data_IF_477708840840
#
_entry.id   IF_477708840840
#
_cell.length_a   1.000
_cell.length_b   1.000
_cell.length_c   1.000
_cell.angle_alpha   90.00
_cell.angle_beta   90.00
_cell.angle_gamma   90.00
#
_symmetry.space_group_name_H-M   'P 1'
#
loop_
_entity.id
_entity.type
_entity.pdbx_description
1 polymer ?
#
# COMPACT_ATOMS: atom_id res chain seq x y z
N UNK A 1 -15.81 0.44 -8.24
CA UNK A 1 -15.90 0.94 -6.83
C UNK A 1 -15.55 0.28 -6.27
N UNK A 2 -15.42 0.15 -4.73
CA UNK A 2 -15.41 -0.77 -3.50
C UNK A 2 -15.45 0.24 -2.25
N UNK A 3 -16.59 0.91 -1.76
CA UNK A 3 -16.68 1.15 -0.50
C UNK A 3 -16.91 3.19 -1.07
N UNK A 4 -17.02 3.69 -0.40
CA UNK A 4 -17.19 5.21 -0.23
C UNK A 4 -16.60 6.32 0.83
N UNK A 5 -16.05 7.30 0.86
CA UNK A 5 -15.13 7.70 2.07
C UNK A 5 -16.23 8.02 3.18
N UNK A 6 -17.10 8.07 3.56
CA UNK A 6 -18.56 7.70 4.58
C UNK A 6 -19.24 6.85 4.63
N UNK A 7 -19.16 5.59 3.49
CA UNK A 7 -19.58 4.53 4.12
C UNK A 7 -18.54 3.36 3.61
N UNK A 8 -17.59 3.19 4.13
CA UNK A 8 -16.60 2.12 3.74
C UNK A 8 -17.15 0.98 3.64
N UNK A 9 -16.92 -0.06 2.77
CA UNK A 9 -16.73 -1.45 2.44
C UNK A 9 -16.50 -2.54 3.81
N UNK A 10 -17.37 -2.82 4.28
CA UNK A 10 -17.19 -3.47 5.81
C UNK A 10 -17.16 -5.20 4.96
N UNK A 11 -17.06 -6.02 4.04
CA UNK A 11 -16.81 -6.88 4.01
C UNK A 11 -15.48 -7.58 3.16
N UNK A 12 -14.77 -8.28 3.60
CA UNK A 12 -13.41 -8.72 2.95
C UNK A 12 -13.65 -9.03 1.22
N UNK A 13 -12.65 -8.38 0.76
CA UNK A 13 -12.15 -8.29 -0.69
C UNK A 13 -10.94 -8.69 -1.50
N UNK A 14 -10.71 -10.01 -1.76
CA UNK A 14 -9.84 -9.72 -2.49
C UNK A 14 -9.69 -9.70 -4.14
N UNK A 15 -8.46 -8.48 -4.34
CA UNK A 15 -8.87 -8.37 -5.84
C UNK A 15 -7.37 -8.80 -6.36
N UNK A 16 -7.04 -9.95 -7.26
CA UNK A 16 -6.39 -10.93 -7.77
C UNK A 16 -5.57 -10.50 -8.93
N UNK A 17 -4.97 -10.11 -8.97
CA UNK A 17 -4.33 -9.51 -10.51
C UNK A 17 -3.19 -10.65 -11.33
N UNK A 18 -3.99 -11.48 -11.84
CA UNK A 18 -3.01 -12.59 -12.81
C UNK A 18 -2.74 -12.21 -14.02
N UNK A 19 -1.85 -13.55 -14.79
CA UNK A 19 -1.07 -13.03 -15.81
C UNK A 19 -0.17 -12.96 -15.57
N UNK A 20 0.47 -13.10 -17.16
CA UNK A 20 1.90 -13.17 -17.39
C UNK A 20 3.09 -12.31 -17.65
N UNK A 21 4.34 -12.32 -17.06
CA UNK A 21 4.95 -10.91 -18.28
C UNK A 21 5.05 -10.65 -19.31
N UNK A 22 4.57 -11.14 -19.94
CA UNK A 22 4.19 -11.24 -21.34
C UNK A 22 2.74 -10.62 -21.83
N UNK A 23 1.70 -10.67 -21.00
CA UNK A 23 0.39 -10.13 -21.00
C UNK A 23 0.66 -8.92 -20.83
N UNK A 24 0.79 -8.13 -22.43
CA UNK A 24 -0.48 -6.40 -21.97
C UNK A 24 -1.49 -6.18 -22.37
N UNK A 25 -1.49 -5.12 -21.37
CA UNK A 25 -3.29 -4.73 -21.29
C UNK A 25 -2.49 -3.30 -21.92
N UNK A 26 -3.44 -2.86 -22.99
CA UNK A 26 -3.46 -1.73 -23.68
C UNK A 26 -4.49 -0.67 -23.36
N UNK A 27 -3.72 0.71 -24.13
CA UNK A 27 -4.80 1.94 -24.13
C UNK A 27 -5.41 1.65 -24.92
N UNK A 28 -7.04 2.62 -24.79
CA UNK A 28 -8.18 2.27 -26.16
C UNK A 28 -7.39 2.93 -27.12
N UNK A 29 -8.11 2.85 -28.16
CA UNK A 29 -7.58 3.14 -29.47
C UNK A 29 -6.39 2.94 -30.14
N UNK A 30 -5.78 1.98 -29.68
CA UNK A 30 -4.24 1.36 -29.99
C UNK A 30 -3.21 2.58 -29.59
N UNK A 31 -3.59 3.54 -27.84
CA UNK A 31 -3.06 4.48 -27.45
C UNK A 31 -1.40 3.83 -27.02
N UNK A 32 -1.38 2.64 -27.22
CA UNK A 32 -0.12 2.18 -26.31
C UNK A 32 0.08 0.88 -25.52
N UNK A 33 0.93 0.43 -24.86
CA UNK A 33 0.92 -0.98 -23.74
C UNK A 33 1.33 0.03 -22.74
N UNK A 34 0.32 -0.43 -21.50
CA UNK A 34 0.87 -0.53 -20.35
C UNK A 34 1.37 -1.68 -19.52
N UNK A 35 1.48 -2.17 -20.40
CA UNK A 35 2.13 -3.42 -19.73
C UNK A 35 1.55 -4.80 -19.32
N UNK A 36 2.44 -5.59 -18.31
CA UNK A 36 1.61 -6.74 -17.47
C UNK A 36 1.02 -6.14 -16.44
N UNK A 37 -0.01 -7.25 -15.71
CA UNK A 37 -0.68 -7.07 -14.63
C UNK A 37 -0.88 -5.34 -13.60
N UNK A 38 -1.54 -4.97 -15.00
CA UNK A 38 -2.22 -3.38 -14.56
C UNK A 38 -3.16 -3.17 -14.38
N UNK A 39 -3.39 -2.22 -13.71
CA UNK A 39 -4.79 -1.36 -13.23
C UNK A 39 -4.70 -0.46 -14.01
N UNK A 40 -4.84 -0.14 -15.33
CA UNK A 40 -4.74 1.05 -15.74
C UNK A 40 -6.04 2.11 -15.49
N UNK A 41 -6.50 3.27 -14.96
CA UNK A 41 -7.10 4.13 -14.46
C UNK A 41 -7.15 5.38 -15.19
N UNK A 42 -8.39 5.28 -15.81
CA UNK A 42 -8.66 6.57 -16.57
C UNK A 42 -9.90 7.23 -16.66
N UNK A 43 -10.19 6.77 -16.20
CA UNK A 43 -11.38 7.23 -14.93
C UNK A 43 -11.55 7.31 -13.39
N UNK A 44 -12.12 6.62 -12.62
CA UNK A 44 -12.28 7.07 -11.74
C UNK A 44 -11.64 5.10 -11.03
N UNK A 45 -11.22 5.38 -9.96
CA UNK A 45 -10.90 4.00 -8.92
C UNK A 45 -11.27 4.55 -7.32
N UNK A 46 -12.14 4.02 -6.81
CA UNK A 46 -12.19 4.18 -5.37
C UNK A 46 -12.53 2.76 -5.09
N UNK A 47 -11.54 3.22 -3.79
CA UNK A 47 -11.26 1.70 -2.94
C UNK A 47 -11.38 2.55 -1.82
N UNK A 48 -12.02 2.29 -0.62
CA UNK A 48 -12.61 2.51 1.00
C UNK A 48 -12.58 1.38 1.27
N UNK A 49 -11.72 1.10 2.70
CA UNK A 49 -11.36 -0.16 3.06
C UNK A 49 -12.10 0.40 4.87
N UNK A 50 -12.17 -0.51 5.64
CA UNK A 50 -12.70 -0.41 7.33
C UNK A 50 -11.80 0.66 7.58
N UNK A 51 -11.77 1.68 7.96
CA UNK A 51 -10.46 2.63 8.74
C UNK A 51 -10.39 2.11 9.88
N UNK A 52 -8.84 2.09 10.41
CA UNK A 52 -8.58 1.84 11.84
C UNK A 52 -8.23 3.46 12.57
N UNK A 53 -8.76 3.26 13.67
CA UNK A 53 -8.34 4.61 14.67
C UNK A 53 -6.71 4.76 14.54
N UNK A 54 -5.88 3.58 14.43
CA UNK A 54 -4.38 3.52 14.61
C UNK A 54 -3.98 2.51 14.02
N UNK A 55 -3.02 3.41 12.19
CA UNK A 55 -2.99 1.95 11.53
C UNK A 55 -1.43 1.95 11.99
N UNK A 56 -0.44 2.85 12.57
CA UNK A 56 1.05 2.57 13.33
C UNK A 56 1.07 3.46 14.63
N UNK A 57 2.05 3.03 15.57
CA UNK A 57 2.22 3.33 16.48
C UNK A 57 3.60 2.80 16.70
N UNK A 58 4.46 3.52 18.32
CA UNK A 58 5.69 2.68 18.81
C UNK A 58 5.58 1.12 19.71
N UNK A 59 6.61 1.09 20.01
CA UNK A 59 6.89 0.31 21.16
C UNK A 59 6.84 1.16 22.66
N UNK A 60 6.17 0.81 23.62
CA UNK A 60 5.98 1.33 24.61
C UNK A 60 7.24 0.83 25.75
N UNK A 61 7.84 -0.22 25.43
CA UNK A 61 9.04 -0.79 26.26
C UNK A 61 9.66 -1.85 25.42
N UNK A 62 10.80 -1.84 25.78
CA UNK A 62 11.54 -3.10 25.10
C UNK A 62 11.08 -4.73 24.60
N UNK A 63 10.76 -4.77 23.59
CA UNK A 63 10.48 -6.05 23.17
C UNK A 63 11.90 -7.01 22.79
N UNK A 64 11.63 -8.05 23.84
CA UNK A 64 12.90 -8.92 23.96
C UNK A 64 12.97 -10.28 23.18
N UNK A 65 13.66 -11.06 21.86
CA UNK A 65 13.61 -12.12 21.35
C UNK A 65 13.22 -13.20 22.22
N UNK A 66 12.24 -14.08 21.72
CA UNK A 66 11.48 -15.22 22.73
C UNK A 66 10.52 -14.46 22.88
N UNK A 67 10.24 -13.15 23.27
CA UNK A 67 8.82 -13.31 23.84
C UNK A 67 7.63 -12.62 22.89
N UNK A 68 6.25 -13.26 23.60
CA UNK A 68 5.31 -13.65 22.40
C UNK A 68 4.22 -12.18 23.15
N UNK A 69 4.95 -11.35 23.79
CA UNK A 69 3.94 -9.76 24.04
C UNK A 69 4.66 -8.48 23.94
N UNK A 70 4.24 -7.50 23.62
CA UNK A 70 4.24 -6.72 22.80
C UNK A 70 3.77 -5.55 23.63
N UNK A 71 4.26 -4.51 24.16
CA UNK A 71 3.49 -2.68 24.79
C UNK A 71 3.34 -2.04 23.86
N UNK A 72 2.57 -1.24 23.26
CA UNK A 72 2.18 -0.27 22.97
C UNK A 72 2.08 1.23 23.33
N UNK A 73 2.66 2.46 22.63
CA UNK A 73 2.51 3.09 23.02
C UNK A 73 0.81 3.88 22.99
N UNK A 74 0.18 3.93 22.44
CA UNK A 74 -1.40 4.18 22.03
C UNK A 74 -2.03 2.67 21.79
N UNK A 75 -3.40 3.12 22.42
CA UNK A 75 -4.45 1.82 22.11
C UNK A 75 -5.14 1.58 20.92
N UNK A 76 -4.80 0.49 20.39
CA UNK A 76 -5.20 0.43 18.93
C UNK A 76 -6.46 -0.80 19.13
N UNK A 77 -7.38 -0.69 18.10
CA UNK A 77 -8.38 -1.23 17.06
C UNK A 77 -8.24 -2.34 16.57
N UNK A 78 -7.03 -3.15 16.88
CA UNK A 78 -6.72 -4.22 15.95
C UNK A 78 -7.07 -5.91 16.77
N UNK A 79 -7.42 -6.49 16.02
CA UNK A 79 -8.08 -7.26 16.30
C UNK A 79 -6.86 -8.82 16.35
N UNK A 80 -7.56 -9.80 16.61
CA UNK A 80 -6.42 -11.57 16.97
C UNK A 80 -6.72 -11.66 15.53
N UNK A 81 -5.57 -12.52 14.46
CA UNK A 81 -5.95 -12.79 12.92
C UNK A 81 -4.87 -11.60 12.49
N UNK A 82 -5.11 -10.49 12.81
CA UNK A 82 -4.28 -9.17 12.15
C UNK A 82 -2.68 -9.28 12.34
N UNK A 83 -1.86 -9.08 11.10
CA UNK A 83 -0.44 -9.18 10.70
C UNK A 83 -0.61 -7.67 10.76
N UNK A 84 0.86 -7.64 11.99
CA UNK A 84 1.45 -6.31 11.63
C UNK A 84 3.24 -6.09 11.31
N UNK A 85 3.67 -5.55 11.02
CA UNK A 85 4.71 -5.21 11.01
C UNK A 85 5.83 -4.68 12.13
N UNK A 86 6.63 -5.01 12.82
CA UNK A 86 7.57 -4.27 14.17
C UNK A 86 8.78 -4.18 13.49
N UNK A 87 9.38 -2.79 13.14
CA UNK A 87 10.43 -2.20 12.28
C UNK A 87 12.13 -2.40 13.19
N UNK A 88 12.93 -2.64 12.68
CA UNK A 88 14.32 -3.00 13.54
C UNK A 88 14.32 -2.04 14.18
N UNK A 89 15.30 -2.23 15.33
CA UNK A 89 16.28 -0.83 16.10
C UNK A 89 17.16 -0.97 16.58
N UNK A 90 17.95 -1.99 15.78
CA UNK A 90 19.51 -2.18 15.46
C UNK A 90 19.89 -1.77 13.98
N UNK A 91 21.16 -1.85 13.46
CA UNK A 91 21.50 -1.96 12.49
C UNK A 91 21.29 -2.42 11.40
N UNK A 92 20.76 -3.53 11.30
CA UNK A 92 20.13 -4.70 10.64
C UNK A 92 18.64 -4.55 9.93
N UNK A 93 18.82 -3.96 8.85
CA UNK A 93 17.25 -4.11 7.76
C UNK A 93 16.90 -5.45 7.79
N UNK A 94 17.71 -6.52 8.09
CA UNK A 94 16.46 -7.44 7.92
C UNK A 94 16.22 -8.56 9.47
N UNK A 95 16.17 -7.46 10.46
CA UNK A 95 15.42 -7.63 11.60
C UNK A 95 14.02 -6.97 12.06
N UNK A 96 13.73 -6.57 10.74
CA UNK A 96 11.98 -6.48 11.16
C UNK A 96 11.30 -7.60 10.80
N UNK A 97 10.50 -7.87 11.70
CA UNK A 97 8.98 -8.86 11.85
C UNK A 97 7.87 -8.37 11.33
N UNK A 98 7.86 -9.60 11.04
CA UNK A 98 5.79 -9.75 10.42
C UNK A 98 5.44 -10.79 11.65
N UNK A 99 4.51 -10.11 12.22
CA UNK A 99 4.12 -11.17 13.50
C UNK A 99 2.45 -10.71 13.47
N UNK A 100 1.71 -12.13 13.94
CA UNK A 100 0.31 -12.26 13.72
C UNK A 100 -0.10 -11.93 15.28
N UNK A 101 -1.03 -11.15 15.67
CA UNK A 101 -2.01 -11.02 16.68
C UNK A 101 -2.47 -12.45 17.39
N UNK A 102 -2.55 -12.77 18.14
CA UNK A 102 -3.22 -13.92 18.75
C UNK A 102 -3.94 -13.26 19.60
N UNK A 103 -3.59 -12.37 20.36
CA UNK A 103 -4.25 -11.56 21.62
C UNK A 103 -4.19 -9.87 21.63
N UNK A 104 -5.61 -9.21 21.64
CA UNK A 104 -5.33 -7.80 22.47
C UNK A 104 -6.07 -7.67 23.64
N UNK A 105 -5.51 -6.71 24.53
CA UNK A 105 -5.99 -6.70 25.59
C UNK A 105 -7.02 -5.66 25.80
N UNK A 106 -7.82 -5.60 26.64
CA UNK A 106 -8.97 -4.70 26.69
C UNK A 106 -8.72 -3.42 26.67
N UNK A 107 -7.49 -3.16 26.87
CA UNK A 107 -7.10 -1.27 27.09
C UNK A 107 -6.27 -1.18 25.23
N UNK A 108 -6.58 -2.08 24.62
CA UNK A 108 -6.01 -1.81 22.94
C UNK A 108 -4.13 -1.65 23.01
N UNK A 109 -3.75 -1.79 24.41
CA UNK A 109 -2.38 -1.71 24.75
C UNK A 109 -1.10 -2.82 24.63
N UNK A 110 -1.62 -3.86 24.99
CA UNK A 110 -0.62 -5.09 24.91
C UNK A 110 -1.08 -6.03 23.67
N UNK A 111 -0.50 -6.48 23.24
CA UNK A 111 -0.72 -7.83 21.72
C UNK A 111 0.20 -8.74 22.62
N UNK A 112 -0.60 -9.73 22.10
CA UNK A 112 -0.21 -11.13 22.54
C UNK A 112 0.53 -11.57 21.05
N UNK A 113 1.02 -12.46 20.30
CA UNK A 113 1.34 -12.43 19.17
C UNK A 113 1.48 -14.22 19.15
N UNK A 114 1.16 -14.57 18.08
CA UNK A 114 1.22 -16.14 17.66
C UNK A 114 2.29 -16.95 17.62
N UNK A 115 3.52 -16.28 17.69
CA UNK A 115 4.93 -16.35 17.46
C UNK A 115 5.99 -15.80 18.24
N UNK A 116 6.79 -16.72 19.10
CA UNK A 116 8.07 -15.42 19.80
C UNK A 116 8.89 -14.45 18.64
N UNK A 117 8.87 -13.37 18.94
CA UNK A 117 9.88 -12.60 18.48
C UNK A 117 11.13 -13.21 17.94
N UNK A 118 11.96 -13.25 17.25
CA UNK A 118 13.17 -13.36 16.47
C UNK A 118 14.23 -12.54 17.44
N UNK A 119 14.01 -11.27 17.50
CA UNK A 119 14.86 -10.57 17.54
C UNK A 119 14.70 -9.01 18.82
N UNK A 120 15.68 -8.47 19.51
CA UNK A 120 15.03 -7.62 20.15
C UNK A 120 15.32 -6.10 20.16
N UNK A 121 13.57 -6.04 19.98
CA UNK A 121 13.67 -3.86 19.60
C UNK A 121 13.87 -3.95 20.65
N UNK A 122 14.47 -2.46 20.83
CA UNK A 122 14.83 -1.45 21.66
C UNK A 122 13.87 -0.58 21.57
N UNK A 123 13.59 0.34 23.02
CA UNK A 123 13.09 1.78 23.33
C UNK A 123 14.39 2.34 23.91
N UNK A 124 14.74 3.39 23.58
CA UNK A 124 15.71 4.48 24.39
C UNK A 124 14.56 5.93 24.29
N UNK A 125 14.59 6.14 26.14
CA UNK A 125 13.95 7.55 26.75
C UNK A 125 15.02 8.14 27.20
N UNK A 126 15.19 9.22 26.82
CA UNK A 126 16.78 10.04 27.28
C UNK A 126 16.25 11.16 27.75
N UNK A 127 16.91 11.65 28.63
CA UNK A 127 16.14 13.63 28.94
C UNK A 127 17.41 13.82 29.05
N UNK A 128 17.99 14.95 28.34
CA UNK A 128 19.11 15.80 28.25
C UNK A 128 18.62 16.88 29.62
N UNK A 129 20.14 17.28 30.16
CA UNK A 129 20.14 17.97 31.33
C UNK A 129 19.31 19.73 30.72
N UNK A 130 19.44 19.76 29.56
CA UNK A 130 18.36 20.99 29.04
C UNK A 130 17.09 20.62 28.89
N UNK A 131 16.24 19.37 29.68
CA UNK A 131 15.16 19.15 29.46
C UNK A 131 14.50 18.82 27.96
N UNK A 132 15.49 18.61 27.18
CA UNK A 132 15.28 17.66 25.63
C UNK A 132 14.85 15.99 26.21
N UNK A 133 13.77 15.77 25.14
CA UNK A 133 13.47 14.38 25.57
C UNK A 133 13.89 13.74 24.15
N UNK A 134 14.53 12.56 23.95
CA UNK A 134 14.87 11.66 23.41
C UNK A 134 14.14 10.65 23.37
N UNK A 135 13.61 10.33 22.30
CA UNK A 135 12.81 9.26 22.28
C UNK A 135 12.71 8.20 20.83
N UNK A 136 13.14 6.93 21.00
CA UNK A 136 13.37 6.38 19.87
C UNK A 136 12.83 4.56 19.96
N UNK A 137 11.48 4.21 19.64
CA UNK A 137 11.08 3.04 19.40
C UNK A 137 10.70 2.38 18.15
N UNK A 138 10.82 0.99 17.90
CA UNK A 138 10.75 -0.04 16.97
C UNK A 138 9.19 0.66 16.58
N UNK A 139 8.86 1.12 15.31
CA UNK A 139 7.24 1.43 15.39
C UNK A 139 6.44 -0.21 14.62
N UNK A 140 5.13 -0.12 14.94
CA UNK A 140 4.40 -1.26 14.65
C UNK A 140 3.40 -0.93 14.01
N UNK A 141 3.32 -1.41 12.90
CA UNK A 141 2.39 -0.60 11.75
C UNK A 141 1.18 -2.13 11.52
N UNK A 142 0.05 -1.97 11.08
CA UNK A 142 -1.11 -2.99 10.88
C UNK A 142 -0.66 -2.66 9.63
N UNK A 143 -0.29 -4.48 8.53
CA UNK A 143 -0.57 -4.02 7.55
C UNK A 143 -2.09 -4.72 7.39
N UNK A 144 -2.71 -6.03 7.79
CA UNK A 144 -3.79 -6.26 7.36
C UNK A 144 -5.23 -5.22 6.86
N UNK A 145 -5.72 -5.29 5.69
CA UNK A 145 -6.88 -4.50 5.99
C UNK A 145 -7.90 -5.66 4.73
N UNK A 146 -9.19 -5.26 5.24
CA UNK A 146 -10.39 -5.97 4.33
C UNK A 146 -10.31 -6.15 2.57
N UNK A 147 -9.76 -4.72 2.11
CA UNK A 147 -9.76 -4.78 0.95
C UNK A 147 -8.41 -4.88 0.64
N UNK A 148 -7.52 -6.36 0.22
CA UNK A 148 -6.32 -6.01 -0.28
C UNK A 148 -6.51 -6.46 -1.79
N UNK A 149 -5.49 -5.84 -2.72
CA UNK A 149 -5.15 -5.63 -3.96
C UNK A 149 -3.58 -6.55 -4.21
N UNK A 150 -3.56 -7.80 -4.69
CA UNK A 150 -2.09 -8.51 -4.88
C UNK A 150 -2.35 -9.49 -6.11
N UNK A 151 -1.17 -9.69 -6.35
CA UNK A 151 -0.66 -10.35 -7.46
C UNK A 151 -0.33 -11.74 -7.16
N UNK A 152 -0.61 -13.08 -8.05
CA UNK A 152 0.56 -14.05 -7.42
C UNK A 152 1.52 -14.34 -8.60
N UNK A 153 2.99 -13.53 -8.02
CA UNK A 153 3.99 -13.37 -8.52
C UNK A 153 4.96 -14.14 -7.92
N UNK A 154 5.59 -15.11 -8.51
CA UNK A 154 6.40 -15.90 -7.91
C UNK A 154 8.14 -15.33 -7.49
N UNK A 155 9.02 -15.34 -6.39
CA UNK A 155 10.33 -14.63 -6.18
C UNK A 155 10.63 -14.08 -7.30
N UNK A 156 11.07 -15.12 -8.00
CA UNK A 156 12.09 -15.18 -9.13
C UNK A 156 11.26 -14.11 -10.06
N UNK A 157 9.97 -14.24 -10.66
CA UNK A 157 9.76 -12.94 -11.56
C UNK A 157 9.72 -11.80 -11.40
N UNK A 158 10.18 -11.33 -9.75
CA UNK A 158 9.74 -9.81 -9.65
C UNK A 158 8.77 -8.82 -10.08
N UNK A 159 8.01 -9.49 -10.99
CA UNK A 159 7.22 -8.71 -11.58
C UNK A 159 4.97 -9.23 -11.19
N UNK A 160 4.94 -7.93 -9.57
CA UNK A 160 4.20 -7.34 -9.28
C UNK A 160 3.13 -7.15 -10.21
N UNK A 161 2.12 -6.75 -9.40
CA UNK A 161 0.70 -5.94 -10.00
C UNK A 161 1.32 -4.42 -9.52
N UNK A 162 1.03 -3.24 -10.90
CA UNK A 162 0.67 -2.57 -10.82
C UNK A 162 -0.51 -1.44 -10.42
N UNK A 163 -0.65 0.14 -10.10
CA UNK A 163 -2.06 0.43 -10.53
C UNK A 163 -1.45 1.76 -11.38
N UNK A 164 -2.11 1.94 -12.61
CA UNK A 164 -1.45 3.26 -13.17
C UNK A 164 -2.54 4.60 -13.26
N UNK A 165 -2.50 5.59 -12.80
CA UNK A 165 -3.53 6.43 -12.78
C UNK A 165 -3.24 7.36 -13.97
N UNK A 166 -3.68 7.75 -15.20
CA UNK A 166 -3.48 8.47 -15.67
C UNK A 166 -4.41 9.84 -16.58
N UNK A 167 -4.04 11.08 -16.80
CA UNK A 167 -4.99 11.25 -17.79
C UNK A 167 -4.14 10.64 -19.40
N UNK A 168 -5.79 10.57 -20.16
CA UNK A 168 -4.98 9.94 -21.63
C UNK A 168 -6.38 11.02 -22.40
N UNK A 169 -6.11 11.18 -23.94
CA UNK A 169 -6.30 11.45 -24.86
C UNK A 169 -6.24 10.68 -26.02
N UNK A 170 -6.86 10.43 -26.82
CA UNK A 170 -7.23 9.97 -28.55
C UNK A 170 -7.90 10.60 -29.42
N UNK A 171 -7.69 9.83 -30.32
CA UNK A 171 -8.25 11.23 -31.56
C UNK A 171 -8.67 9.50 -32.42
N UNK A 172 -9.54 9.49 -33.16
CA UNK A 172 -10.35 8.57 -33.58
C UNK A 172 -10.94 9.74 -35.00
N UNK A 173 -10.62 8.99 -36.09
CA UNK A 173 -11.16 9.62 -37.31
C UNK A 173 -12.66 9.30 -37.56
N UNK A 174 -13.15 10.31 -37.81
CA UNK A 174 -14.76 10.43 -38.17
C UNK A 174 -14.96 9.84 -39.46
N UNK A 175 -14.91 9.05 -40.80
CA UNK A 175 -15.17 9.09 -41.96
C UNK A 175 -16.29 9.90 -42.65
N UNK A 176 -17.92 10.22 -41.36
CA UNK A 176 -18.95 10.82 -41.69
C UNK A 176 -19.15 12.12 -41.49
N UNK A 177 -17.98 12.99 -40.64
CA UNK A 177 -17.69 14.18 -40.31
C UNK A 177 -16.45 14.94 -41.27
N UNK A 178 -15.72 13.57 -41.52
CA UNK A 178 -14.34 14.20 -42.29
C UNK A 178 -13.76 15.00 -41.23
N UNK A 179 -13.54 14.77 -40.03
CA UNK A 179 -12.82 15.36 -38.87
C UNK A 179 -12.46 13.85 -37.64
N UNK A 180 -11.19 14.78 -37.34
CA UNK A 180 -10.92 13.73 -35.67
C UNK A 180 -11.85 13.88 -34.64
N UNK A 181 -12.34 13.11 -34.40
CA UNK A 181 -13.15 13.16 -32.67
C UNK A 181 -11.79 12.70 -31.70
N UNK A 182 -12.13 14.13 -30.99
CA UNK A 182 -10.96 13.85 -29.63
C UNK A 182 -11.71 13.15 -28.50
N UNK A 183 -11.10 11.54 -28.06
CA UNK A 183 -12.11 11.97 -26.34
C UNK A 183 -11.00 11.81 -25.50
N UNK A 184 -11.15 12.85 -24.49
CA UNK A 184 -10.48 13.18 -23.54
C UNK A 184 -10.90 11.68 -21.67
N UNK A 185 -9.73 11.29 -21.26
CA UNK A 185 -10.08 10.45 -20.13
C UNK A 185 -9.10 11.04 -18.96
N UNK A 186 -9.72 11.24 -17.95
CA UNK A 186 -9.52 11.97 -16.51
C UNK A 186 -9.43 10.84 -15.91
N UNK A 187 -7.96 10.39 -15.28
CA UNK A 187 -7.59 9.73 -14.33
C UNK A 187 -7.50 10.35 -12.95
N UNK A 188 -8.35 9.45 -11.60
CA UNK A 188 -8.43 9.80 -10.26
C UNK A 188 -8.51 8.39 -9.62
N UNK A 189 -7.50 8.67 -8.33
CA UNK A 189 -7.69 7.22 -7.46
C UNK A 189 -7.90 7.93 -5.96
N UNK A 190 -8.87 7.61 -5.60
CA UNK A 190 -9.39 7.73 -4.11
C UNK A 190 -9.48 6.36 -3.27
N UNK A 191 -8.32 5.87 -2.86
CA UNK A 191 -7.59 4.57 -1.83
C UNK A 191 -7.24 5.02 -0.59
N UNK A 192 -8.40 4.39 0.28
CA UNK A 192 -8.08 4.41 2.04
C UNK A 192 -8.44 3.25 2.54
N UNK A 193 -7.13 2.64 3.48
CA UNK A 193 -7.13 1.12 4.13
C UNK A 193 -7.50 0.16 3.55
N UNK A 194 -6.76 0.07 2.42
CA UNK A 194 -6.19 -1.06 1.64
C UNK A 194 -5.10 -1.27 1.54
N UNK A 195 -5.20 -2.90 1.61
CA UNK A 195 -3.52 -3.94 1.44
C UNK A 195 -3.37 -4.13 -0.20
N UNK A 196 -1.82 -3.82 -0.19
CA UNK A 196 -1.66 -3.69 -1.22
C UNK A 196 -0.30 -5.15 -1.29
N UNK A 197 -0.32 -6.20 -1.65
CA UNK A 197 1.02 -6.87 -1.32
C UNK A 197 1.48 -7.52 -3.16
N UNK A 198 2.55 -7.83 -3.35
CA UNK A 198 3.10 -7.99 -4.70
C UNK A 198 3.56 -7.00 -5.37
N UNK A 199 3.33 -5.90 -5.22
CA UNK A 199 3.28 -5.15 -5.70
C UNK A 199 4.33 -4.22 -6.78
N UNK A 200 4.62 -3.80 -7.81
CA UNK A 200 5.93 -3.14 -8.63
C UNK A 200 6.50 -4.36 -9.52
N UNK A 201 7.06 -3.84 -10.09
CA UNK A 201 7.81 -4.74 -11.50
C UNK A 201 9.10 -4.24 -11.20
N UNK A 202 9.93 -4.72 -11.07
CA UNK A 202 11.57 -4.78 -11.08
C UNK A 202 11.74 -5.51 -12.54
N UNK A 203 12.11 -4.81 -13.42
CA UNK A 203 12.67 -4.83 -15.27
C UNK A 203 13.93 -4.45 -15.26
N UNK A 204 14.57 -5.51 -15.46
CA UNK A 204 16.30 -4.95 -16.13
C UNK A 204 16.43 -4.24 -17.03
N UNK A 205 15.42 -2.98 -17.44
CA UNK A 205 14.88 -2.34 -18.57
C UNK A 205 15.88 -0.92 -18.43
N UNK A 206 16.02 -0.16 -19.61
CA UNK A 206 16.59 1.40 -19.37
C UNK A 206 15.69 1.98 -19.09
N UNK A 207 16.63 2.85 -18.24
CA UNK A 207 15.69 3.75 -17.39
C UNK A 207 14.49 4.94 -17.13
N UNK A 208 13.50 4.54 -17.88
CA UNK A 208 12.40 5.17 -18.50
C UNK A 208 11.21 4.70 -17.78
N UNK A 209 11.31 2.99 -17.82
CA UNK A 209 10.23 2.48 -17.66
C UNK A 209 9.91 2.10 -16.42
N UNK A 210 9.09 2.99 -15.75
CA UNK A 210 9.04 3.25 -14.58
C UNK A 210 7.16 2.20 -14.21
N UNK A 211 7.99 1.29 -13.09
CA UNK A 211 7.21 0.36 -12.89
C UNK A 211 6.78 0.15 -11.11
N UNK A 212 6.53 1.30 -10.50
CA UNK A 212 6.12 0.86 -9.08
C UNK A 212 4.77 0.88 -8.81
N UNK A 213 4.30 0.20 -7.48
CA UNK A 213 2.99 -0.14 -7.36
C UNK A 213 2.06 0.72 -7.51
N UNK A 214 2.05 1.64 -7.39
CA UNK A 214 1.01 3.00 -7.52
C UNK A 214 1.61 4.10 -8.12
N UNK A 215 1.34 4.07 -9.74
CA UNK A 215 1.88 5.22 -10.41
C UNK A 215 1.10 6.45 -11.06
N UNK A 216 1.12 7.75 -10.29
CA UNK A 216 0.06 8.67 -10.57
C UNK A 216 0.74 9.47 -11.63
N UNK A 217 0.52 9.36 -12.95
CA UNK A 217 1.22 10.10 -14.01
C UNK A 217 0.35 11.06 -14.79
N UNK A 218 0.74 12.13 -15.17
CA UNK A 218 0.39 12.91 -16.10
C UNK A 218 -1.38 13.59 -15.52
N UNK A 219 -1.58 13.55 -14.59
CA UNK A 219 -2.84 13.84 -14.02
C UNK A 219 -3.24 15.17 -14.25
N UNK A 220 -2.43 15.96 -14.65
CA UNK A 220 -2.84 17.43 -14.90
C UNK A 220 -2.99 18.38 -13.83
N UNK A 221 -3.79 19.45 -13.64
CA UNK A 221 -4.59 20.13 -12.59
C UNK A 221 -5.29 19.35 -11.60
N UNK A 222 -4.64 19.72 -10.37
CA UNK A 222 -5.31 18.98 -9.35
C UNK A 222 -6.83 18.97 -9.24
N UNK A 223 -8.17 18.39 -9.38
CA UNK A 223 -9.53 18.45 -8.96
C UNK A 223 -10.04 17.95 -7.79
N UNK A 224 -10.72 19.56 -7.39
CA UNK A 224 -11.10 19.76 -5.91
C UNK A 224 -12.32 18.50 -5.58
N UNK A 225 -13.15 18.44 -6.46
CA UNK A 225 -14.54 17.73 -6.30
C UNK A 225 -13.60 15.94 -6.57
N UNK A 226 -13.02 15.61 -6.85
CA UNK A 226 -12.65 14.33 -7.52
C UNK A 226 -11.38 14.28 -6.81
N UNK A 227 -10.16 14.28 -6.08
CA UNK A 227 -8.84 14.55 -5.61
C UNK A 227 -8.31 13.06 -5.69
N UNK A 228 -7.38 13.28 -5.92
CA UNK A 228 -6.49 11.64 -5.71
C UNK A 228 -6.08 11.64 -4.80
N UNK A 229 -6.24 10.87 -3.87
CA UNK A 229 -5.60 10.10 -2.50
C UNK A 229 -5.20 8.82 -2.04
N UNK A 230 -4.04 8.63 -1.47
CA UNK A 230 -3.66 6.99 -1.15
C UNK A 230 -3.77 7.70 0.58
N UNK A 231 -4.34 6.78 1.59
CA UNK A 231 -4.57 7.05 2.86
C UNK A 231 -4.50 6.08 3.53
N UNK A 232 -4.08 6.17 4.92
CA UNK A 232 -3.98 4.59 5.94
C UNK A 232 -3.78 3.39 5.22
N UNK A 233 -3.26 3.31 3.62
CA UNK A 233 -2.65 1.85 3.33
C UNK A 233 -1.72 1.39 3.83
N UNK A 234 -1.66 0.31 3.81
CA UNK A 234 -0.79 -0.58 4.06
C UNK A 234 0.33 -1.59 2.52
N UNK A 235 1.38 -1.28 2.37
CA UNK A 235 2.42 -1.42 1.47
C UNK A 235 3.31 -2.92 1.51
N UNK A 236 3.51 -4.31 1.13
CA UNK A 236 3.65 -5.27 1.40
C UNK A 236 4.69 -6.15 0.37
N UNK A 237 5.93 -6.46 0.81
CA UNK A 237 6.33 -7.79 -0.14
C UNK A 237 6.37 -6.87 -2.00
N UNK A 238 6.91 -5.40 -1.93
CA UNK A 238 6.97 -4.73 -2.85
C UNK A 238 8.28 -5.32 -3.83
N UNK A 239 8.31 -5.66 -5.13
CA UNK A 239 9.41 -5.67 -6.26
C UNK A 239 10.33 -4.67 -6.51
N UNK A 240 9.37 -3.10 -6.08
CA UNK A 240 9.93 -2.06 -6.68
C UNK A 240 9.32 -1.14 -5.87
N UNK A 241 9.02 0.63 -6.06
CA UNK A 241 8.92 1.71 -5.42
C UNK A 241 7.02 1.47 -5.05
N UNK A 242 6.60 1.73 -3.98
CA UNK A 242 5.33 1.25 -3.73
C UNK A 242 4.08 2.45 -4.27
N UNK A 243 4.75 3.58 -4.22
CA UNK A 243 3.86 5.09 -4.99
C UNK A 243 5.00 5.89 -5.77
N UNK A 244 4.57 6.25 -6.86
CA UNK A 244 4.93 7.92 -6.97
C UNK A 244 3.87 8.91 -7.92
N UNK A 245 4.60 10.11 -7.63
CA UNK A 245 3.98 11.68 -8.21
C UNK A 245 4.40 12.18 -9.11
N UNK A 246 4.08 12.51 -10.25
CA UNK A 246 4.56 13.07 -11.66
C UNK A 246 3.59 13.75 -11.75
#
# INVERSE_FOLDING_TARGET
MLGWPNNPLTSNVDIIITGSAQTNVLLPNDGGSLGPRVIGVLGGLDLHGIPHNVTWTRLASPALAGQTSITLSQAVDWVAGNEILLTTTDTRIDHVERCTIANVSSGGTVLTLTSPLAYTHTVIHNVFPNGEVYHAAGAVGLLTRNIRVFSQSTAAEKIGFRVLVTDYSTDVWDPIGATYLSTYYKGYARISNVQFVGYGQFIDAPYNDKREGIHLYNLGDWNASRPTYIDSCSFDTGYYSAYVFF
#
